data_IF_594469172518
#
_entry.id   IF_594469172518
#
_cell.length_a   1.000
_cell.length_b   1.000
_cell.length_c   1.000
_cell.angle_alpha   90.00
_cell.angle_beta   90.00
_cell.angle_gamma   90.00
#
_symmetry.space_group_name_H-M   'P 1'
#
loop_
_entity.id
_entity.type
_entity.pdbx_description
1 polymer ?
#
# COMPACT_ATOMS: atom_id res chain seq x y z
N UNK A 1 11.10 11.17 -17.18
CA UNK A 1 11.43 12.58 -17.55
C UNK A 1 12.28 13.54 -16.50
N UNK A 2 12.77 14.22 -16.54
CA UNK A 2 13.82 15.47 -16.21
C UNK A 2 12.75 15.67 -14.56
N UNK A 3 11.34 15.86 -14.96
CA UNK A 3 10.21 16.41 -13.77
C UNK A 3 10.59 15.34 -13.08
N UNK A 4 10.21 14.30 -13.65
CA UNK A 4 9.93 13.46 -12.52
C UNK A 4 10.79 12.94 -11.91
N UNK A 5 12.20 13.11 -12.32
CA UNK A 5 13.20 12.81 -11.30
C UNK A 5 13.54 13.41 -10.30
N UNK A 6 13.25 14.93 -10.78
CA UNK A 6 13.56 16.35 -9.43
C UNK A 6 12.08 16.10 -8.47
N UNK A 7 10.77 15.84 -8.96
CA UNK A 7 10.39 15.33 -8.14
C UNK A 7 10.76 14.03 -6.59
N UNK A 8 10.75 13.35 -7.05
CA UNK A 8 11.52 12.08 -6.73
C UNK A 8 12.37 12.52 -6.06
N UNK A 9 13.43 13.07 -5.86
CA UNK A 9 14.95 14.28 -5.36
C UNK A 9 14.37 14.68 -4.40
N UNK A 10 12.93 15.70 -4.98
CA UNK A 10 12.48 16.52 -3.60
C UNK A 10 11.74 15.52 -2.39
N UNK A 11 11.42 14.55 -2.64
CA UNK A 11 10.60 13.34 -1.74
C UNK A 11 12.08 12.34 -1.07
N UNK A 12 12.61 12.61 -1.34
CA UNK A 12 14.37 11.98 -0.54
C UNK A 12 14.27 10.57 -1.69
N UNK A 13 13.78 10.01 -2.61
CA UNK A 13 13.74 9.00 -3.12
C UNK A 13 14.04 8.58 -4.51
N UNK A 14 14.80 7.36 -4.72
CA UNK A 14 15.53 7.28 -5.95
C UNK A 14 13.95 7.31 -7.05
N UNK A 15 13.99 7.06 -8.40
CA UNK A 15 13.27 6.97 -9.49
C UNK A 15 12.58 5.58 -9.59
N UNK A 16 13.31 4.73 -9.25
CA UNK A 16 13.11 3.01 -8.85
C UNK A 16 12.27 2.99 -7.77
N UNK A 17 12.44 3.87 -6.64
CA UNK A 17 11.46 3.63 -5.45
C UNK A 17 10.25 4.09 -5.60
N UNK A 18 9.94 5.30 -6.64
CA UNK A 18 8.95 5.52 -7.05
C UNK A 18 7.90 4.35 -7.89
N UNK A 19 8.39 4.16 -8.90
CA UNK A 19 7.84 2.95 -9.69
C UNK A 19 7.20 1.85 -8.69
N UNK A 20 8.23 1.42 -7.31
CA UNK A 20 7.62 0.36 -7.48
C UNK A 20 6.88 0.42 -5.90
N UNK A 21 6.59 2.34 -5.39
CA UNK A 21 5.57 2.30 -4.27
C UNK A 21 4.43 2.36 -5.66
N UNK A 22 4.40 2.82 -7.16
CA UNK A 22 3.29 2.95 -7.70
C UNK A 22 2.85 1.43 -8.05
N UNK A 23 3.43 0.95 -8.35
CA UNK A 23 3.30 -0.77 -8.32
C UNK A 23 2.40 -1.31 -7.38
N UNK A 24 2.74 -0.97 -6.24
CA UNK A 24 2.02 -1.90 -5.12
C UNK A 24 0.83 -1.11 -5.02
N UNK A 25 0.69 0.39 -5.35
CA UNK A 25 -0.39 1.62 -4.82
C UNK A 25 -1.56 1.02 -5.84
N UNK A 26 -1.12 0.49 -7.30
CA UNK A 26 -2.28 0.35 -7.84
C UNK A 26 -2.98 -1.36 -7.75
N UNK A 27 -2.35 -2.07 -7.18
CA UNK A 27 -2.91 -3.24 -6.40
C UNK A 27 -3.49 -3.30 -5.24
N UNK A 28 -3.06 -2.41 -4.52
CA UNK A 28 -3.68 -2.04 -3.37
C UNK A 28 -5.10 -1.33 -3.60
N UNK A 29 -5.38 -0.56 -4.84
CA UNK A 29 -6.55 0.50 -4.72
C UNK A 29 -6.92 0.21 -6.49
N UNK A 30 -8.20 -0.29 -6.80
CA UNK A 30 -9.14 0.09 -8.34
C UNK A 30 -9.35 1.16 -8.23
N UNK A 31 -9.29 2.32 -7.34
CA UNK A 31 -9.59 3.53 -6.70
C UNK A 31 -8.46 4.53 -7.92
N UNK A 32 -8.51 5.23 -8.74
CA UNK A 32 -7.13 5.82 -9.16
C UNK A 32 -7.31 7.18 -8.24
N UNK A 33 -8.19 8.00 -7.66
CA UNK A 33 -8.24 8.64 -7.03
C UNK A 33 -7.25 8.53 -5.39
N UNK A 34 -7.17 7.63 -5.10
CA UNK A 34 -6.71 7.10 -3.66
C UNK A 34 -4.93 6.59 -4.22
N UNK A 35 -4.53 6.48 -5.40
CA UNK A 35 -3.18 5.91 -5.76
C UNK A 35 -1.84 6.93 -4.76
N UNK A 36 -2.59 8.29 -5.05
CA UNK A 36 -1.31 9.00 -5.16
C UNK A 36 -1.62 9.32 -3.52
N UNK A 37 -2.64 8.73 -2.63
CA UNK A 37 -2.47 9.17 -1.36
C UNK A 37 -2.14 7.66 -0.74
N UNK A 38 -2.45 6.89 -0.99
CA UNK A 38 -1.74 5.17 -0.66
C UNK A 38 -0.17 5.42 -1.05
N UNK A 39 0.49 5.93 -2.22
CA UNK A 39 1.66 5.79 -2.51
C UNK A 39 2.64 7.04 -1.32
N UNK A 40 1.85 7.98 -0.78
CA UNK A 40 2.19 8.87 0.16
C UNK A 40 1.97 8.18 1.01
N UNK A 41 1.37 7.73 1.82
CA UNK A 41 1.46 6.99 3.16
C UNK A 41 2.68 5.48 2.77
N UNK A 42 2.95 4.92 2.01
CA UNK A 42 4.38 4.29 1.65
C UNK A 42 5.17 4.68 2.13
N UNK A 43 5.55 5.67 1.31
CA UNK A 43 6.88 7.02 1.25
C UNK A 43 7.03 7.66 2.48
N UNK A 44 5.76 7.61 3.66
CA UNK A 44 5.82 8.21 4.79
C UNK A 44 5.95 7.49 5.59
N UNK A 45 6.08 5.97 5.46
CA UNK A 45 6.80 4.04 6.18
C UNK A 45 8.49 4.14 5.87
N UNK A 46 8.78 4.65 5.06
CA UNK A 46 10.11 4.71 4.00
C UNK A 46 10.63 5.05 5.07
N UNK A 47 10.38 6.75 4.80
CA UNK A 47 10.98 7.55 5.94
C UNK A 47 11.15 7.53 7.21
N UNK A 48 10.03 6.47 7.98
CA UNK A 48 10.31 6.30 9.04
C UNK A 48 10.63 5.20 9.80
N UNK A 49 11.50 4.61 8.38
CA UNK A 49 11.83 3.60 8.93
C UNK A 49 11.06 1.98 8.96
N UNK A 50 9.99 2.11 8.66
CA UNK A 50 8.80 1.24 8.96
C UNK A 50 8.33 0.18 7.78
N UNK A 51 8.23 -0.99 7.91
CA UNK A 51 7.70 -2.37 6.84
C UNK A 51 6.81 -1.84 6.40
N UNK A 52 6.66 -1.99 4.89
CA UNK A 52 5.67 -1.07 4.35
C UNK A 52 4.14 -2.26 4.39
N UNK A 53 4.33 -3.79 4.92
CA UNK A 53 3.08 -4.37 5.22
C UNK A 53 2.12 -4.41 4.18
N UNK A 54 2.53 -4.88 3.13
CA UNK A 54 1.50 -4.19 1.99
C UNK A 54 0.84 -5.85 1.58
N UNK A 55 -0.48 -5.90 1.97
CA UNK A 55 -0.90 -7.00 1.27
C UNK A 55 -1.00 -7.18 -0.36
N UNK A 56 -0.56 -6.30 -1.43
CA UNK A 56 -0.67 -6.87 -2.78
C UNK A 56 0.85 -7.62 -3.02
N UNK A 57 1.89 -7.17 -1.71
CA UNK A 57 3.18 -7.84 -2.32
C UNK A 57 3.37 -9.61 -1.80
N UNK A 58 2.43 -9.50 -0.20
CA UNK A 58 2.59 -11.00 -0.10
C UNK A 58 1.63 -11.57 -1.56
N UNK A 59 0.42 -11.27 -2.06
CA UNK A 59 -0.24 -12.21 -2.91
C UNK A 59 0.54 -12.88 -3.91
N UNK A 60 1.65 -11.73 -4.07
CA UNK A 60 2.30 -11.90 -5.38
C UNK A 60 3.39 -12.64 -4.74
N UNK A 61 3.97 -12.86 -4.13
CA UNK A 61 4.88 -13.72 -3.23
C UNK A 61 4.18 -15.26 -3.58
N UNK A 62 2.93 -15.03 -2.57
CA UNK A 62 2.65 -16.31 -2.80
C UNK A 62 1.75 -16.91 -4.52
N UNK A 63 1.95 -15.81 -5.47
CA UNK A 63 1.33 -16.26 -6.61
C UNK A 63 -0.03 -15.85 -7.03
N UNK A 64 -0.87 -15.21 -6.04
CA UNK A 64 -2.34 -15.49 -5.95
C UNK A 64 -2.84 -13.92 -6.36
N UNK A 65 -3.54 -13.75 -6.35
CA UNK A 65 -3.64 -11.98 -6.64
C UNK A 65 -5.54 -12.01 -6.82
N UNK A 66 -6.05 -13.39 -6.61
CA UNK A 66 -7.34 -13.71 -6.01
C UNK A 66 -7.66 -13.73 -4.95
N UNK A 67 -6.59 -13.90 -3.98
CA UNK A 67 -7.08 -14.32 -2.81
C UNK A 67 -7.72 -12.53 -2.01
N UNK A 68 -8.75 -12.95 -1.43
CA UNK A 68 -9.46 -12.29 -0.81
C UNK A 68 -9.33 -11.40 0.97
N UNK A 69 -8.41 -12.07 1.57
CA UNK A 69 -8.11 -12.01 2.79
C UNK A 69 -7.08 -12.39 3.05
N UNK A 70 -6.21 -11.37 3.29
CA UNK A 70 -4.34 -12.46 4.10
C UNK A 70 -4.77 -12.63 5.34
N UNK A 71 -4.36 -13.65 5.49
CA UNK A 71 -4.46 -14.62 7.12
C UNK A 71 -3.09 -13.73 7.62
N UNK A 72 -2.69 -14.27 8.86
CA UNK A 72 -1.95 -14.35 9.70
C UNK A 72 -0.25 -15.17 9.24
N UNK A 73 -0.79 -16.44 8.97
CA UNK A 73 -0.23 -17.11 8.41
C UNK A 73 0.54 -16.94 6.92
N UNK A 74 -0.65 -16.10 6.00
CA UNK A 74 0.36 -15.99 4.93
C UNK A 74 1.52 -14.62 5.06
N UNK A 75 1.12 -14.05 6.04
CA UNK A 75 2.32 -12.97 6.54
C UNK A 75 3.17 -13.43 6.24
N UNK A 76 3.76 -14.84 7.15
CA UNK A 76 4.46 -15.37 7.14
C UNK A 76 5.63 -15.88 6.23
N UNK A 77 4.92 -15.92 4.94
CA UNK A 77 5.67 -16.37 3.84
C UNK A 77 6.96 -16.16 3.52
N UNK A 78 8.06 -16.88 3.35
CA UNK A 78 9.46 -16.50 3.22
C UNK A 78 9.85 -16.42 1.72
N UNK A 79 9.57 -14.81 1.40
CA UNK A 79 9.85 -14.40 0.03
C UNK A 79 10.54 -13.30 0.31
N UNK A 80 11.38 -12.48 -0.70
CA UNK A 80 11.59 -10.89 -0.46
C UNK A 80 11.20 -10.25 -1.04
N UNK A 81 9.78 -10.70 -1.49
CA UNK A 81 8.95 -9.56 -1.69
C UNK A 81 7.99 -9.42 -0.52
N UNK A 82 8.12 -10.19 0.41
CA UNK A 82 7.07 -9.66 1.63
C UNK A 82 7.24 -9.13 2.48
N UNK A 83 6.38 -8.13 2.04
CA UNK A 83 6.99 -6.61 2.78
C UNK A 83 6.51 -6.42 4.61
N UNK A 84 5.99 -7.64 5.34
CA UNK A 84 5.60 -7.97 6.60
C UNK A 84 7.08 -8.49 7.26
N UNK A 85 7.77 -8.97 6.53
CA UNK A 85 9.15 -9.97 7.02
C UNK A 85 9.89 -8.99 6.67
N UNK A 86 10.22 -7.83 5.39
CA UNK A 86 11.52 -7.41 4.76
C UNK A 86 11.58 -6.19 4.83
N UNK A 87 12.01 -5.32 4.88
CA UNK A 87 12.46 -4.19 4.73
C UNK A 87 12.93 -3.67 3.14
N UNK A 88 12.28 -2.80 2.46
CA UNK A 88 12.20 -1.96 1.30
C UNK A 88 11.00 -2.55 0.08
N UNK A 89 11.55 -2.34 -1.22
CA UNK A 89 10.41 -2.35 -1.85
C UNK A 89 10.53 -3.21 -2.91
N UNK A 90 9.71 -4.23 -3.21
CA UNK A 90 9.71 -5.12 -4.03
C UNK A 90 9.40 -4.41 -5.02
N UNK A 91 9.37 -4.24 -6.84
CA UNK A 91 8.12 -4.09 -8.09
C UNK A 91 7.59 -5.19 -7.83
N UNK A 92 5.87 -5.03 -8.17
CA UNK A 92 5.36 -6.22 -8.52
C UNK A 92 4.95 -6.08 -9.65
N UNK A 93 4.52 -5.10 -10.62
CA UNK A 93 4.16 -4.85 -12.02
C UNK A 93 4.77 -3.61 -12.53
N UNK A 94 4.47 -3.52 -13.59
CA UNK A 94 4.79 -2.11 -14.23
C UNK A 94 3.10 -1.28 -13.79
N UNK A 95 3.95 0.20 -13.41
CA UNK A 95 2.55 0.42 -13.05
C UNK A 95 2.57 1.77 -14.51
N UNK A 96 1.10 2.30 -14.47
CA UNK A 96 1.06 3.51 -15.43
C UNK A 96 1.24 5.24 -14.65
N UNK A 97 1.92 5.57 -16.15
CA UNK A 97 2.90 6.85 -15.94
C UNK A 97 1.88 7.76 -15.02
N UNK A 98 0.49 7.69 -15.11
CA UNK A 98 -0.22 8.58 -14.25
C UNK A 98 -0.51 8.42 -12.40
N UNK A 99 -0.06 6.89 -12.13
CA UNK A 99 0.09 6.66 -10.84
C UNK A 99 1.36 7.00 -10.54
N UNK A 100 2.61 7.02 -11.40
CA UNK A 100 3.79 7.82 -10.58
C UNK A 100 3.45 9.08 -10.68
N UNK A 101 3.08 9.87 -11.72
CA UNK A 101 2.75 11.40 -11.29
C UNK A 101 1.65 11.89 -10.22
N UNK A 102 0.53 10.78 -10.16
CA UNK A 102 -0.32 11.18 -8.64
C UNK A 102 0.48 11.50 -7.26
N UNK A 103 1.47 9.81 -6.97
CA UNK A 103 2.20 10.04 -6.11
C UNK A 103 3.38 10.85 -5.90
N UNK A 104 4.21 11.80 -6.91
CA UNK A 104 4.81 12.70 -7.33
C UNK A 104 4.40 13.64 -6.72
N UNK A 105 2.88 13.94 -7.09
CA UNK A 105 2.55 15.46 -6.76
C UNK A 105 1.23 15.47 -6.22
N UNK A 106 1.54 14.23 -5.12
CA UNK A 106 0.00 14.06 -4.25
C UNK A 106 0.55 14.99 -2.62
N UNK A 107 -0.74 15.52 -2.43
CA UNK A 107 -0.67 16.33 -1.18
C UNK A 107 0.59 15.59 0.10
N UNK A 108 0.76 15.94 1.08
CA UNK A 108 1.65 15.44 2.11
C UNK A 108 0.29 15.34 2.95
N UNK A 109 0.81 14.21 3.78
CA UNK A 109 -0.12 13.47 5.10
C UNK A 109 0.94 12.94 5.98
N UNK A 110 0.61 12.77 7.02
CA UNK A 110 1.07 11.94 8.35
C UNK A 110 0.57 10.69 8.36
N UNK A 111 -0.04 10.20 7.22
CA UNK A 111 -1.18 8.52 7.44
C UNK A 111 -0.07 7.41 7.47
N UNK A 112 0.11 6.71 7.99
CA UNK A 112 0.62 5.42 8.37
C UNK A 112 -0.03 3.87 8.23
N UNK A 113 -1.29 4.27 8.23
CA UNK A 113 -2.06 2.86 8.64
C UNK A 113 -3.45 3.52 7.43
N UNK A 114 -3.57 2.05 6.66
CA UNK A 114 -4.84 1.48 5.81
C UNK A 114 -5.26 0.64 5.77
N UNK A 115 -6.75 0.69 5.68
CA UNK A 115 -7.46 -0.99 5.67
C UNK A 115 -8.78 -0.49 4.83
N UNK A 116 -9.10 -1.24 4.11
CA UNK A 116 -10.59 -0.98 3.39
C UNK A 116 -11.52 -1.11 3.88
N UNK A 117 -12.32 0.06 3.51
CA UNK A 117 -13.78 0.23 4.05
C UNK A 117 -14.74 -0.63 4.46
N UNK A 118 -15.48 -0.74 5.69
CA UNK A 118 -16.38 -1.85 5.60
C UNK A 118 -17.78 -1.54 4.99
N UNK A 119 -18.13 -0.83 3.75
CA UNK A 119 -18.59 -0.72 3.21
C UNK A 119 -18.14 -1.14 1.95
N UNK A 120 -17.27 -2.11 1.50
CA UNK A 120 -16.95 -2.55 0.81
C UNK A 120 -16.78 -2.04 -0.57
N UNK A 121 -16.35 -0.25 -0.74
CA UNK A 121 -16.44 0.36 -1.78
C UNK A 121 -15.51 0.38 -2.81
N UNK A 122 -14.23 -0.05 -2.22
CA UNK A 122 -12.83 -0.23 -2.87
C UNK A 122 -11.92 0.92 -2.15
N UNK A 123 -12.74 1.88 -1.42
CA UNK A 123 -12.12 2.81 -0.74
C UNK A 123 -11.93 2.83 0.61
N UNK A 124 -10.77 3.24 0.91
CA UNK A 124 -9.97 2.99 1.93
C UNK A 124 -9.81 4.27 3.26
N UNK A 125 -10.03 3.64 4.69
CA UNK A 125 -10.03 4.30 5.77
C UNK A 125 -8.04 4.72 6.12
N UNK A 126 -7.79 6.07 6.42
CA UNK A 126 -6.35 6.01 6.94
C UNK A 126 -6.50 6.25 8.02
N UNK A 127 -4.97 6.02 8.82
CA UNK A 127 -5.15 6.64 10.02
C UNK A 127 -3.29 6.92 10.23
N UNK A 128 -3.20 8.24 11.15
CA UNK A 128 -2.04 8.56 11.08
C UNK A 128 -1.29 7.39 12.60
N UNK A 129 -2.19 7.15 13.20
CA UNK A 129 -1.84 6.18 14.11
C UNK A 129 -2.20 5.00 15.08
N UNK A 130 -1.60 3.88 14.95
CA UNK A 130 -2.25 2.10 15.31
C UNK A 130 -3.10 2.32 15.37
N UNK A 131 -3.89 3.00 16.98
CA UNK A 131 -4.88 2.88 17.51
C UNK A 131 -6.09 3.34 16.74
N UNK A 132 -5.73 4.46 15.88
CA UNK A 132 -7.10 4.74 14.82
C UNK A 132 -6.95 3.45 14.09
N UNK A 133 -6.16 2.88 13.95
CA UNK A 133 -5.93 1.86 12.39
C UNK A 133 -6.90 0.70 12.84
N UNK A 134 -6.34 0.04 14.21
CA UNK A 134 -7.24 -0.61 14.75
C UNK A 134 -8.78 -0.83 14.66
N UNK A 135 -9.22 0.81 15.24
CA UNK A 135 -10.74 0.69 15.14
C UNK A 135 -11.10 0.79 13.71
N UNK A 136 -11.08 1.31 12.76
CA UNK A 136 -11.21 0.68 11.38
C UNK A 136 -10.77 -0.88 11.02
N UNK A 137 -9.49 -1.20 11.35
CA UNK A 137 -9.34 -2.78 11.20
C UNK A 137 -10.34 -3.90 11.58
N UNK A 138 -11.36 -3.12 12.75
CA UNK A 138 -12.29 -3.83 13.11
C UNK A 138 -13.51 -4.12 12.89
N UNK A 139 -13.78 -2.74 12.49
CA UNK A 139 -14.81 -2.82 11.45
C UNK A 139 -14.87 -3.46 10.10
N UNK A 140 -13.71 -3.30 9.42
CA UNK A 140 -13.71 -3.89 8.29
C UNK A 140 -13.27 -5.86 8.86
N UNK A 141 -13.24 -5.82 9.65
CA UNK A 141 -13.21 -7.28 10.01
C UNK A 141 -14.29 -8.05 10.59
N UNK A 142 -15.28 -7.19 11.00
CA UNK A 142 -16.70 -7.67 11.40
C UNK A 142 -17.38 -7.57 10.45
N UNK A 143 -17.06 -7.05 9.44
CA UNK A 143 -18.20 -6.91 8.01
C UNK A 143 -17.92 -8.46 7.41
N UNK A 144 -15.99 -8.05 7.44
CA UNK A 144 -16.05 -9.73 6.17
C UNK A 144 -16.59 -10.78 7.03
N UNK A 145 -16.39 -11.25 8.50
CA UNK A 145 -17.13 -12.00 9.04
C UNK A 145 -18.75 -12.05 9.21
N UNK A 146 -19.87 -11.02 9.01
CA UNK A 146 -20.88 -10.79 8.67
C UNK A 146 -21.41 -11.53 7.52
N UNK A 147 -20.42 -11.42 6.52
CA UNK A 147 -20.54 -11.86 5.10
C UNK A 147 -19.76 -13.24 5.17
N UNK A 148 -19.57 -13.93 5.76
CA UNK A 148 -18.71 -15.14 5.54
C UNK A 148 -17.63 -15.21 5.04
N UNK A 149 -16.58 -14.21 4.82
CA UNK A 149 -15.55 -13.78 3.95
C UNK A 149 -14.68 -14.48 4.99
N UNK A 150 -13.34 -15.59 5.17
CA UNK A 150 -12.70 -15.93 5.18
C UNK A 150 -10.85 -15.93 5.03
#
# INVERSE_FOLDING_TARGET
>A
TDRRRREADDLGLKPEDVVTVASIAEEESAKPDERGKIGRLYINRLHDGMRLQADPTVKFAIGDFSIRRITVAMTQCKSPYNTYRNQGLPPIRLPEKKTIDDILTSEPHNYMYMCAKEDFSGYHNFAATYEQHRAFAKKYQDALNKRGIK
#
